data_IF_827033112806
#
_entry.id   IF_827033112806
#
_cell.length_a   1.000
_cell.length_b   1.000
_cell.length_c   1.000
_cell.angle_alpha   90.00
_cell.angle_beta   90.00
_cell.angle_gamma   90.00
#
_symmetry.space_group_name_H-M   'P 1'
#
loop_
_entity.id
_entity.type
_entity.pdbx_description
1 polymer ?
#
# COMPACT_ATOMS: atom_id res chain seq x y z
N UNK A 1 12.33 15.06 98.55
CA UNK A 1 12.87 13.33 97.85
C UNK A 1 11.70 13.56 96.45
N UNK A 2 12.28 14.27 95.73
CA UNK A 2 11.88 14.58 94.21
C UNK A 2 12.41 13.66 93.18
N UNK A 3 11.67 12.43 92.84
CA UNK A 3 12.11 11.76 91.72
C UNK A 3 11.35 12.27 90.38
N UNK A 4 11.77 12.88 89.49
CA UNK A 4 11.70 13.28 88.17
C UNK A 4 12.38 12.23 87.05
N UNK A 5 10.99 11.58 86.93
CA UNK A 5 11.33 10.80 85.48
C UNK A 5 11.57 11.35 84.32
N UNK A 6 12.24 11.61 83.55
CA UNK A 6 12.58 11.99 82.24
C UNK A 6 12.14 10.64 81.24
N UNK A 7 11.07 11.57 80.63
CA UNK A 7 10.51 10.20 79.01
C UNK A 7 11.14 11.02 77.98
N UNK A 8 11.57 10.13 77.76
CA UNK A 8 12.95 10.14 76.56
C UNK A 8 11.54 9.61 75.43
N UNK A 9 11.13 10.83 73.73
CA UNK A 9 10.27 10.76 73.57
C UNK A 9 11.24 10.17 71.92
N UNK A 10 11.07 8.85 71.90
CA UNK A 10 11.40 8.51 70.17
C UNK A 10 10.68 9.13 69.19
N UNK A 11 11.48 9.93 68.26
CA UNK A 11 10.69 10.49 66.97
C UNK A 11 11.30 9.53 66.04
N UNK A 12 10.42 8.42 65.53
CA UNK A 12 10.38 7.71 64.36
C UNK A 12 10.27 8.66 63.35
N UNK A 13 11.48 8.70 62.72
CA UNK A 13 11.90 9.50 61.64
C UNK A 13 10.89 8.22 60.30
N UNK A 14 10.00 9.40 59.46
CA UNK A 14 9.33 8.55 58.35
C UNK A 14 10.49 8.66 57.30
N UNK A 15 10.91 7.54 56.37
CA UNK A 15 11.33 8.20 55.66
C UNK A 15 11.35 8.49 54.30
N UNK A 16 11.70 10.69 54.42
CA UNK A 16 10.73 10.63 52.62
C UNK A 16 11.44 9.70 51.71
N UNK A 17 10.74 9.12 51.02
CA UNK A 17 11.25 8.74 49.57
C UNK A 17 10.92 9.93 48.99
N UNK A 18 12.04 10.13 48.38
CA UNK A 18 12.16 11.50 47.06
C UNK A 18 11.11 10.73 45.86
N UNK A 19 10.28 12.13 46.01
CA UNK A 19 9.60 12.18 44.69
C UNK A 19 10.03 12.27 43.46
N UNK A 20 10.64 11.32 43.00
CA UNK A 20 11.53 12.13 41.47
C UNK A 20 11.59 10.73 40.99
N UNK A 21 10.18 9.90 41.10
CA UNK A 21 9.74 9.32 40.04
C UNK A 21 8.59 10.42 39.30
N UNK A 22 9.51 11.27 38.35
CA UNK A 22 9.02 11.52 37.42
C UNK A 22 8.64 10.52 36.30
N UNK A 23 7.30 10.40 36.24
CA UNK A 23 6.59 9.45 34.71
C UNK A 23 7.90 10.26 33.65
N UNK A 24 8.54 9.24 33.33
CA UNK A 24 9.40 9.56 32.40
C UNK A 24 7.66 9.70 30.89
N UNK A 25 7.39 10.22 30.45
CA UNK A 25 6.13 10.59 29.45
C UNK A 25 6.81 9.32 28.55
N UNK A 26 5.72 8.57 27.83
CA UNK A 26 6.12 7.68 27.11
C UNK A 26 6.01 8.22 25.82
N UNK A 27 7.50 8.03 25.49
CA UNK A 27 7.99 8.10 24.05
C UNK A 27 7.24 8.32 23.15
N UNK A 28 7.01 9.31 22.53
CA UNK A 28 5.58 9.48 21.36
C UNK A 28 6.21 9.37 20.05
N UNK A 29 5.76 8.17 18.91
CA UNK A 29 6.26 8.73 17.56
C UNK A 29 5.00 9.02 16.31
N UNK A 30 4.92 9.38 15.91
CA UNK A 30 3.94 9.23 14.63
C UNK A 30 4.50 9.37 13.30
N UNK A 31 3.76 7.92 12.89
CA UNK A 31 4.57 7.86 11.27
C UNK A 31 2.98 8.17 10.42
N UNK A 32 3.54 9.27 9.33
CA UNK A 32 2.56 9.38 8.08
C UNK A 32 2.39 8.12 7.22
N UNK A 33 1.34 7.59 6.85
CA UNK A 33 0.66 6.75 6.02
C UNK A 33 0.26 7.02 4.58
N UNK A 34 0.54 6.86 3.05
CA UNK A 34 -0.10 7.70 2.45
C UNK A 34 -0.01 6.82 1.38
N UNK A 35 -1.21 6.25 0.68
CA UNK A 35 -1.73 5.45 -0.34
C UNK A 35 -1.84 6.07 -1.54
N UNK A 36 -2.44 5.55 -2.77
CA UNK A 36 -2.84 5.98 -3.66
C UNK A 36 -3.76 6.83 -3.65
N UNK A 37 -4.68 6.03 -3.10
CA UNK A 37 -6.47 6.46 -2.74
C UNK A 37 -7.31 5.55 -2.00
N UNK A 38 -8.06 6.63 -1.08
CA UNK A 38 -9.15 5.95 -0.27
C UNK A 38 -10.17 5.05 -0.60
N UNK A 39 -10.14 5.38 -2.12
CA UNK A 39 -11.42 4.43 -2.13
C UNK A 39 -11.15 3.01 -3.12
N UNK A 40 -10.01 2.74 -2.64
CA UNK A 40 -8.99 1.26 -3.06
C UNK A 40 -9.22 0.16 -2.11
N UNK A 41 -9.80 -0.48 -1.68
CA UNK A 41 -10.51 -1.66 -0.41
C UNK A 41 -8.65 -1.85 0.14
N UNK A 42 -7.97 -2.48 -0.96
CA UNK A 42 -6.42 -3.08 -1.00
C UNK A 42 -5.83 -1.86 0.29
N UNK A 43 -5.76 -0.63 0.16
CA UNK A 43 -5.31 0.41 0.73
C UNK A 43 -5.94 0.35 2.19
N UNK A 44 -7.36 0.16 2.31
CA UNK A 44 -8.23 0.34 3.15
C UNK A 44 -7.60 -0.79 4.28
N UNK A 45 -7.04 -2.12 3.65
CA UNK A 45 -6.56 -3.23 4.36
C UNK A 45 -5.76 -2.54 5.19
N UNK A 46 -4.63 -2.31 4.34
CA UNK A 46 -3.34 -1.93 4.58
C UNK A 46 -2.98 -0.29 5.67
N UNK A 47 -4.08 0.52 5.63
CA UNK A 47 -4.37 1.37 7.02
C UNK A 47 -4.53 0.42 8.15
N UNK A 48 -5.74 -0.33 8.14
CA UNK A 48 -5.88 -1.22 9.57
C UNK A 48 -4.65 -2.25 10.05
N UNK A 49 -3.98 -2.70 8.88
CA UNK A 49 -2.64 -3.30 9.57
C UNK A 49 -1.48 -2.46 10.09
N UNK A 50 -1.37 -1.16 9.24
CA UNK A 50 -0.32 -0.11 10.17
C UNK A 50 -1.09 0.35 11.41
N UNK A 51 -2.31 0.40 11.38
CA UNK A 51 -3.11 0.64 13.08
C UNK A 51 -3.00 -0.70 13.70
N UNK A 52 -3.21 -1.49 13.07
CA UNK A 52 -2.77 -2.87 14.15
C UNK A 52 -1.20 -3.02 14.87
N UNK A 53 -0.02 -2.56 14.03
CA UNK A 53 1.45 -3.24 14.16
C UNK A 53 1.26 -1.82 14.98
N UNK A 54 1.30 -0.68 14.71
CA UNK A 54 1.49 0.40 15.63
C UNK A 54 0.67 0.13 16.97
N UNK A 55 -0.74 -0.47 17.33
CA UNK A 55 -1.17 -1.08 18.99
C UNK A 55 -0.21 -1.79 19.49
N UNK A 56 0.26 -3.11 18.44
CA UNK A 56 1.23 -4.00 19.07
C UNK A 56 3.00 -3.49 19.41
N UNK A 57 3.23 -3.11 18.51
CA UNK A 57 4.70 -2.21 19.04
C UNK A 57 4.32 -1.37 20.10
N UNK A 58 3.35 0.11 19.93
CA UNK A 58 3.24 -0.08 21.41
C UNK A 58 3.26 -0.21 22.63
N UNK A 59 2.66 -1.44 22.99
CA UNK A 59 2.46 -2.27 24.16
C UNK A 59 3.79 -2.90 24.34
N UNK A 60 4.35 -3.28 22.69
CA UNK A 60 5.60 -4.48 23.39
C UNK A 60 7.04 -3.51 23.75
N UNK A 61 6.74 -2.38 23.05
CA UNK A 61 7.86 -1.14 23.60
C UNK A 61 7.81 -0.33 24.59
N UNK A 62 6.75 0.12 25.61
CA UNK A 62 6.05 0.62 26.31
C UNK A 62 5.81 2.42 25.50
N UNK A 63 5.87 2.44 24.40
CA UNK A 63 5.62 3.64 23.57
C UNK A 63 4.47 4.16 23.45
N UNK A 64 4.06 5.29 22.44
CA UNK A 64 2.97 5.61 22.11
C UNK A 64 3.56 5.98 20.25
N UNK A 65 2.39 4.86 19.59
CA UNK A 65 2.57 4.87 17.89
C UNK A 65 1.46 5.20 17.59
N UNK A 66 1.46 6.29 16.65
CA UNK A 66 0.15 6.95 15.75
C UNK A 66 0.45 6.56 14.60
N UNK A 67 -0.48 6.59 13.96
CA UNK A 67 -0.38 6.68 12.35
C UNK A 67 -1.65 8.35 11.93
N UNK A 68 -0.55 8.66 10.49
CA UNK A 68 -1.10 9.98 10.07
C UNK A 68 -1.50 9.80 8.95
N UNK A 69 -2.94 9.18 8.51
CA UNK A 69 -3.51 8.23 7.17
C UNK A 69 -3.45 9.87 6.45
N UNK A 70 -2.50 10.15 5.61
CA UNK A 70 -2.71 11.69 4.73
C UNK A 70 -2.84 11.33 3.39
N UNK A 71 -3.67 9.69 2.87
CA UNK A 71 -4.29 9.17 1.73
C UNK A 71 -5.06 9.85 0.55
N UNK A 72 -4.76 10.56 -0.25
CA UNK A 72 -5.71 11.57 -1.55
C UNK A 72 -6.94 10.27 -1.36
N UNK A 73 -8.37 11.33 -1.81
CA UNK A 73 -9.50 10.50 -1.87
C UNK A 73 -9.62 9.61 -2.96
N UNK A 74 -8.94 10.54 -4.35
CA UNK A 74 -8.57 9.90 -5.61
C UNK A 74 -7.28 9.89 -6.02
N UNK A 75 -6.42 9.22 -6.64
CA UNK A 75 -5.44 8.73 -7.13
C UNK A 75 -4.47 10.20 -7.23
N UNK A 76 -3.71 10.16 -7.04
CA UNK A 76 -3.23 12.03 -7.41
C UNK A 76 -1.66 12.01 -6.84
N UNK A 77 -0.63 11.87 -7.63
CA UNK A 77 0.80 11.83 -6.97
C UNK A 77 1.02 13.46 -6.79
N UNK A 78 0.40 14.51 -7.12
CA UNK A 78 0.68 15.87 -7.03
C UNK A 78 0.10 15.93 -5.54
N UNK A 79 -0.72 15.65 -4.89
CA UNK A 79 -1.34 15.37 -3.45
C UNK A 79 -0.50 14.48 -2.70
N UNK A 80 0.12 13.26 -3.03
CA UNK A 80 0.97 12.53 -2.28
C UNK A 80 2.41 13.39 -2.04
N UNK A 81 2.65 14.34 -3.05
CA UNK A 81 4.18 14.94 -2.80
C UNK A 81 3.63 16.02 -1.80
N UNK A 82 2.90 16.91 -1.67
CA UNK A 82 2.48 17.97 -0.74
C UNK A 82 2.16 16.83 0.86
N UNK A 83 0.78 16.11 0.77
CA UNK A 83 0.78 15.50 2.18
C UNK A 83 2.43 14.66 2.57
N UNK A 84 3.68 14.03 1.48
CA UNK A 84 4.81 13.95 2.04
C UNK A 84 5.65 15.15 2.78
N UNK A 85 5.66 16.57 2.56
CA UNK A 85 6.07 17.72 2.94
C UNK A 85 5.73 18.05 4.10
N UNK A 86 3.67 17.58 4.43
CA UNK A 86 2.96 18.59 5.28
C UNK A 86 3.50 17.66 6.53
N UNK A 87 3.42 16.07 6.19
CA UNK A 87 4.19 15.41 7.75
C UNK A 87 5.24 15.76 8.04
N UNK A 88 6.32 16.23 6.89
CA UNK A 88 7.54 16.58 7.42
C UNK A 88 7.42 17.47 8.18
N UNK A 89 6.34 18.75 8.05
CA UNK A 89 6.39 19.81 8.62
C UNK A 89 5.73 19.37 9.93
N UNK A 90 4.73 18.80 9.81
CA UNK A 90 4.08 18.42 11.28
C UNK A 90 5.16 17.55 12.60
N UNK A 91 5.99 17.09 11.42
CA UNK A 91 7.24 16.39 12.89
C UNK A 91 6.33 14.84 13.04
N UNK A 92 6.34 14.36 11.31
CA UNK A 92 6.34 12.75 11.65
C UNK A 92 7.58 12.28 11.91
N UNK A 93 7.89 11.29 12.75
CA UNK A 93 8.89 10.60 13.07
C UNK A 93 9.50 9.50 11.06
N UNK A 94 8.42 8.83 10.59
CA UNK A 94 8.65 8.41 9.74
C UNK A 94 7.40 8.45 8.52
N UNK A 95 7.64 8.19 7.32
CA UNK A 95 6.81 8.17 6.19
C UNK A 95 6.56 6.65 5.55
N UNK A 96 5.63 6.28 5.28
CA UNK A 96 5.51 5.23 4.36
C UNK A 96 4.71 5.64 3.16
N UNK A 97 4.70 5.21 1.89
CA UNK A 97 4.10 5.86 1.03
C UNK A 97 4.01 4.59 -0.27
N UNK A 98 2.99 4.50 -0.63
CA UNK A 98 2.56 3.99 -2.30
C UNK A 98 2.57 4.84 -3.23
N UNK A 99 3.66 4.87 -4.00
CA UNK A 99 3.53 5.70 -5.18
C UNK A 99 2.83 5.85 -6.29
N UNK A 100 2.13 6.61 -6.36
CA UNK A 100 1.15 6.61 -7.96
C UNK A 100 1.53 7.41 -9.06
N UNK A 101 2.77 7.88 -9.21
CA UNK A 101 3.69 8.28 -9.99
C UNK A 101 5.19 8.62 -9.68
N UNK A 102 6.15 7.83 -9.74
CA UNK A 102 7.34 7.81 -9.20
C UNK A 102 8.44 8.85 -9.05
N UNK A 103 7.73 9.38 -10.36
CA UNK A 103 8.82 11.15 -10.63
C UNK A 103 8.28 11.96 -9.83
N UNK A 104 6.65 11.94 -9.93
CA UNK A 104 6.24 13.13 -9.31
C UNK A 104 6.53 12.99 -7.62
N UNK A 105 6.64 12.04 -7.31
CA UNK A 105 7.03 11.93 -5.42
C UNK A 105 8.35 11.84 -5.31
N UNK A 106 9.23 11.51 -6.02
CA UNK A 106 10.87 11.04 -6.12
C UNK A 106 11.38 12.51 -4.83
N UNK A 107 10.88 14.00 -5.60
CA UNK A 107 11.72 14.97 -4.95
C UNK A 107 11.37 15.28 -3.67
N UNK A 108 9.57 15.13 -3.46
CA UNK A 108 8.93 15.39 -1.65
C UNK A 108 10.13 14.31 -0.77
N UNK A 109 10.08 12.89 -1.31
CA UNK A 109 10.92 11.86 -0.44
C UNK A 109 11.91 11.95 -0.38
N UNK A 110 12.85 12.57 -1.63
CA UNK A 110 14.34 13.30 -1.07
C UNK A 110 13.83 14.38 -0.46
N UNK A 111 13.26 15.32 -0.14
CA UNK A 111 13.24 16.28 0.98
C UNK A 111 12.75 15.89 2.06
N UNK A 112 11.95 15.14 2.24
CA UNK A 112 11.77 14.39 3.46
C UNK A 112 13.00 13.89 4.16
N UNK A 113 13.73 12.47 3.16
CA UNK A 113 14.89 12.00 3.90
C UNK A 113 16.09 13.16 4.32
N UNK A 114 16.13 14.30 3.25
CA UNK A 114 16.88 15.11 3.57
C UNK A 114 17.01 16.04 4.79
N UNK A 115 15.77 16.24 5.18
CA UNK A 115 14.73 17.12 6.42
C UNK A 115 15.26 15.90 8.18
N UNK A 116 15.85 14.85 7.50
CA UNK A 116 16.09 13.44 9.10
C UNK A 116 14.39 12.47 8.95
N UNK A 117 13.42 12.77 8.04
CA UNK A 117 12.56 12.25 8.20
C UNK A 117 12.55 10.94 7.56
N UNK A 118 12.70 9.59 7.87
CA UNK A 118 13.20 8.61 7.01
C UNK A 118 11.61 8.04 6.39
N UNK A 119 12.19 7.65 4.90
CA UNK A 119 10.79 7.37 3.92
C UNK A 119 11.35 5.88 3.40
N UNK A 120 9.87 5.10 3.89
CA UNK A 120 9.60 3.83 3.12
C UNK A 120 8.61 3.49 2.49
N UNK A 121 8.91 3.17 1.03
CA UNK A 121 7.71 2.80 -0.08
C UNK A 121 7.11 1.13 0.46
N UNK A 122 6.07 1.07 -0.49
CA UNK A 122 5.11 -0.01 -0.08
C UNK A 122 4.41 -0.41 -1.65
N UNK A 123 4.12 -1.21 -1.97
CA UNK A 123 3.61 -1.92 -2.93
C UNK A 123 3.43 -0.71 -4.04
N UNK A 124 3.92 0.00 -4.81
CA UNK A 124 4.45 0.90 -5.57
C UNK A 124 5.49 1.42 -5.36
N UNK A 125 6.57 1.38 -5.86
CA UNK A 125 8.22 2.21 -5.52
C UNK A 125 8.64 3.56 -6.09
N UNK A 126 8.98 3.75 -5.63
CA UNK A 126 10.52 5.25 -6.24
C UNK A 126 11.57 5.04 -5.92
N UNK A 127 11.96 4.17 -7.33
CA UNK A 127 13.36 3.15 -6.93
C UNK A 127 14.63 4.73 -7.30
N UNK A 128 14.81 5.66 -8.16
CA UNK A 128 15.18 6.74 -8.07
C UNK A 128 15.61 8.12 -6.68
N UNK A 129 14.48 7.58 -6.08
CA UNK A 129 14.53 8.21 -4.40
C UNK A 129 15.49 7.80 -3.61
N UNK A 130 15.37 8.74 -2.59
CA UNK A 130 16.84 8.24 -1.62
C UNK A 130 15.92 7.84 0.03
N UNK A 131 14.49 6.77 -0.62
CA UNK A 131 13.79 6.05 0.28
C UNK A 131 14.97 5.18 0.87
N UNK A 132 13.97 4.53 1.79
CA UNK A 132 15.24 3.59 2.89
C UNK A 132 15.41 1.74 2.53
N UNK A 133 13.78 2.06 1.84
CA UNK A 133 13.23 0.30 1.22
C UNK A 133 11.98 0.86 0.68
N UNK A 134 11.95 -0.35 -0.25
CA UNK A 134 10.53 -0.67 -0.41
C UNK A 134 9.90 -2.19 -0.21
N UNK A 135 8.97 -2.18 0.44
CA UNK A 135 8.21 -3.39 0.59
C UNK A 135 6.59 -3.59 -0.11
N UNK A 136 7.28 -5.05 -0.80
CA UNK A 136 6.09 -5.47 -1.30
C UNK A 136 5.98 -7.20 -2.25
N UNK A 137 5.49 -7.17 -3.30
CA UNK A 137 6.03 -8.06 -4.25
C UNK A 137 6.97 -7.90 -5.49
N UNK A 138 6.95 -9.35 -5.61
CA UNK A 138 7.56 -9.18 -7.33
C UNK A 138 7.10 -8.96 -8.07
N UNK A 139 6.41 -7.46 -8.70
CA UNK A 139 5.73 -7.09 -9.45
C UNK A 139 5.90 -8.56 -11.37
N UNK A 140 6.86 -8.33 -11.05
CA UNK A 140 7.40 -8.98 -12.54
C UNK A 140 7.29 -10.36 -12.78
N UNK A 141 7.27 -11.37 -11.52
CA UNK A 141 7.09 -12.08 -11.41
C UNK A 141 5.38 -12.59 -11.42
N UNK A 142 4.78 -11.32 -10.45
CA UNK A 142 3.27 -11.37 -10.22
C UNK A 142 2.28 -11.17 -12.21
N UNK A 143 2.93 -10.67 -12.76
CA UNK A 143 2.70 -10.26 -14.36
C UNK A 143 3.57 -11.81 -15.15
N UNK A 144 4.11 -12.38 -15.19
CA UNK A 144 4.93 -13.44 -15.46
C UNK A 144 3.54 -14.84 -14.96
N UNK A 145 3.18 -14.75 -13.75
CA UNK A 145 2.41 -16.17 -12.97
C UNK A 145 0.91 -15.43 -13.67
N UNK A 146 0.80 -14.59 -13.28
CA UNK A 146 -1.02 -14.26 -14.45
C UNK A 146 -1.42 -14.84 -15.59
N UNK A 147 0.10 -14.30 -16.60
CA UNK A 147 -0.04 -14.80 -17.83
C UNK A 147 0.43 -16.45 -18.00
N UNK A 148 1.32 -16.73 -17.22
CA UNK A 148 1.00 -18.37 -16.96
C UNK A 148 -0.03 -18.86 -16.68
N UNK A 149 -0.85 -18.25 -15.77
CA UNK A 149 -2.35 -19.22 -15.64
C UNK A 149 -3.06 -18.36 -16.67
N UNK A 150 -3.22 -17.94 -17.23
CA UNK A 150 -4.19 -17.40 -18.67
C UNK A 150 -4.07 -17.84 -19.85
N UNK A 151 -2.55 -18.42 -20.00
CA UNK A 151 -2.13 -19.90 -21.07
C UNK A 151 -2.79 -20.58 -20.53
N UNK A 152 -2.71 -21.40 -19.48
CA UNK A 152 -3.36 -22.28 -19.25
C UNK A 152 -4.68 -22.23 -18.96
N UNK A 153 -5.28 -21.73 -19.10
CA UNK A 153 -6.82 -21.72 -19.01
C UNK A 153 -7.55 -21.64 -20.31
N UNK A 154 -6.51 -20.81 -21.56
CA UNK A 154 -7.07 -20.87 -22.84
C UNK A 154 -6.37 -21.77 -23.30
N UNK A 155 -5.24 -22.79 -22.90
CA UNK A 155 -5.13 -24.23 -23.65
C UNK A 155 -3.93 -23.93 -24.68
N UNK A 156 -3.09 -22.60 -24.06
CA UNK A 156 -1.88 -22.06 -25.00
C UNK A 156 -2.34 -21.51 -26.59
N UNK A 157 -3.52 -20.83 -26.55
CA UNK A 157 -3.78 -20.44 -27.56
C UNK A 157 -4.86 -19.16 -27.59
N UNK A 158 -5.05 -18.13 -28.53
CA UNK A 158 -6.32 -17.10 -28.31
C UNK A 158 -5.60 -15.80 -28.45
N UNK A 159 -6.69 -14.89 -28.54
CA UNK A 159 -6.32 -13.19 -28.30
C UNK A 159 -6.65 -12.42 -26.80
N UNK A 160 -5.60 -12.16 -26.24
CA UNK A 160 -5.76 -11.62 -25.16
C UNK A 160 -5.65 -9.87 -24.71
N UNK A 161 -6.18 -9.81 -23.84
CA UNK A 161 -5.49 -8.21 -23.73
C UNK A 161 -5.48 -7.79 -22.19
N UNK A 162 -4.65 -7.22 -22.47
CA UNK A 162 -3.84 -6.49 -20.59
C UNK A 162 -4.63 -5.47 -19.93
N UNK A 163 -5.35 -5.28 -18.74
CA UNK A 163 -6.15 -4.39 -18.42
C UNK A 163 -5.20 -4.20 -17.28
N UNK A 164 -4.35 -2.31 -17.20
CA UNK A 164 -3.56 -1.94 -16.30
C UNK A 164 -4.13 -0.81 -15.74
N UNK A 165 -3.97 -0.54 -14.79
CA UNK A 165 -4.39 1.07 -14.34
C UNK A 165 -3.74 2.03 -14.86
N UNK A 166 -3.07 2.95 -13.75
CA UNK A 166 -2.16 4.10 -13.72
C UNK A 166 -1.22 3.56 -14.85
N UNK A 167 -0.85 4.54 -15.94
CA UNK A 167 0.50 3.53 -16.84
C UNK A 167 1.59 4.59 -16.36
N UNK A 168 1.96 5.54 -15.33
CA UNK A 168 2.74 6.00 -14.54
C UNK A 168 2.73 5.19 -13.16
N UNK A 169 2.03 4.18 -12.82
CA UNK A 169 2.78 3.64 -11.43
C UNK A 169 3.87 2.15 -11.81
N UNK A 170 4.67 2.36 -11.32
CA UNK A 170 5.86 1.09 -11.65
C UNK A 170 5.78 0.04 -11.02
N UNK A 171 4.82 -0.41 -10.29
CA UNK A 171 4.48 -1.84 -9.88
C UNK A 171 3.31 -2.45 -10.92
N UNK A 172 2.57 -1.61 -12.08
CA UNK A 172 1.62 -2.04 -12.86
C UNK A 172 2.83 -1.96 -13.98
N UNK A 173 3.75 -0.94 -14.28
CA UNK A 173 4.33 -1.26 -14.87
C UNK A 173 5.18 -3.08 -15.50
N UNK A 174 5.75 -2.85 -13.75
CA UNK A 174 6.41 -4.45 -13.75
C UNK A 174 5.86 -5.25 -14.42
N UNK A 175 4.36 -5.18 -13.62
CA UNK A 175 3.51 -6.47 -14.13
C UNK A 175 3.29 -6.55 -15.61
N UNK A 176 2.89 -5.45 -16.15
CA UNK A 176 2.42 -5.62 -17.62
C UNK A 176 3.98 -6.03 -18.62
N UNK A 177 5.06 -5.82 -18.13
CA UNK A 177 6.24 -6.15 -18.26
C UNK A 177 6.48 -7.59 -18.26
N UNK A 178 5.90 -8.16 -17.20
CA UNK A 178 6.15 -9.38 -16.67
C UNK A 178 5.00 -10.54 -17.60
N UNK A 179 3.73 -10.13 -18.08
CA UNK A 179 3.14 -10.30 -18.51
C UNK A 179 3.59 -10.33 -19.91
N UNK A 180 4.07 -9.55 -20.43
CA UNK A 180 4.65 -9.67 -22.08
C UNK A 180 6.13 -10.56 -22.19
N UNK A 181 6.36 -10.84 -21.28
CA UNK A 181 7.80 -11.96 -21.18
C UNK A 181 7.36 -12.70 -21.09
N UNK A 182 6.55 -13.31 -20.27
CA UNK A 182 6.27 -14.59 -20.05
C UNK A 182 5.35 -14.81 -21.35
N UNK A 183 4.09 -14.20 -22.21
CA UNK A 183 4.06 -14.32 -23.43
C UNK A 183 4.54 -15.17 -24.37
N UNK A 184 5.81 -14.60 -24.44
CA UNK A 184 6.83 -15.15 -25.42
C UNK A 184 6.72 -16.60 -25.52
N UNK A 185 6.47 -17.31 -24.29
CA UNK A 185 6.57 -18.99 -24.75
C UNK A 185 5.75 -19.78 -24.86
N UNK A 186 4.27 -18.73 -24.92
CA UNK A 186 3.09 -19.21 -25.92
C UNK A 186 2.83 -18.71 -27.27
N UNK A 187 3.41 -19.52 -28.51
CA UNK A 187 3.16 -18.91 -29.57
C UNK A 187 1.91 -18.41 -30.15
N UNK A 188 1.26 -19.25 -29.45
CA UNK A 188 0.10 -19.52 -30.30
C UNK A 188 -1.39 -18.38 -29.24
N UNK A 189 -0.69 -17.52 -28.24
CA UNK A 189 -1.35 -16.88 -27.43
C UNK A 189 -0.99 -15.55 -28.19
N UNK A 190 -1.99 -14.34 -29.02
CA UNK A 190 -1.38 -13.20 -29.03
C UNK A 190 -1.93 -12.00 -27.67
N UNK A 191 -1.06 -10.80 -27.72
CA UNK A 191 -1.36 -9.81 -27.17
C UNK A 191 -1.78 -8.92 -27.93
N UNK A 192 -3.25 -8.69 -28.21
CA UNK A 192 -3.86 -7.55 -28.46
C UNK A 192 -3.39 -6.11 -28.09
N UNK A 193 -3.24 -5.58 -26.72
CA UNK A 193 -2.87 -4.45 -26.31
C UNK A 193 -2.80 -4.55 -25.03
N UNK A 194 -2.21 -3.43 -24.47
CA UNK A 194 -2.77 -2.75 -22.81
C UNK A 194 -3.63 -1.84 -22.57
N UNK A 195 -4.35 -2.06 -22.17
CA UNK A 195 -5.79 -0.59 -21.55
C UNK A 195 -5.79 -0.45 -20.54
N UNK A 196 -5.42 0.99 -20.47
CA UNK A 196 -5.45 1.49 -19.21
C UNK A 196 -6.62 2.22 -18.97
N UNK A 197 -6.75 2.59 -17.04
CA UNK A 197 -7.80 3.26 -16.49
C UNK A 197 -7.16 3.60 -15.72
N UNK A 198 -8.34 4.90 -14.76
CA UNK A 198 -8.20 4.89 -13.47
C UNK A 198 -8.13 4.17 -12.52
N UNK A 199 -7.80 3.92 -11.50
CA UNK A 199 -8.06 2.69 -10.51
C UNK A 199 -9.08 2.69 -9.90
N UNK A 200 -9.90 2.40 -10.26
CA UNK A 200 -11.56 2.64 -9.66
C UNK A 200 -12.50 1.50 -10.27
N UNK A 201 -13.33 0.36 -9.78
CA UNK A 201 -13.43 -0.60 -10.43
C UNK A 201 -14.39 -0.46 -11.46
N UNK A 202 -15.53 1.17 -11.31
CA UNK A 202 -16.01 1.64 -12.44
C UNK A 202 -15.38 1.50 -13.55
N UNK A 203 -14.72 2.64 -13.92
CA UNK A 203 -13.65 2.69 -15.13
C UNK A 203 -12.93 1.52 -15.02
N UNK A 204 -12.50 0.25 -14.54
CA UNK A 204 -12.16 -0.83 -15.01
C UNK A 204 -12.87 -1.58 -15.79
N UNK A 205 -14.51 -2.10 -15.25
CA UNK A 205 -15.48 -2.35 -16.12
C UNK A 205 -15.84 -1.58 -17.48
N UNK A 206 -15.95 -0.19 -17.29
CA UNK A 206 -16.48 0.36 -18.61
C UNK A 206 -15.12 0.43 -19.47
N UNK A 207 -13.95 0.17 -19.22
CA UNK A 207 -13.03 0.23 -20.09
C UNK A 207 -12.91 -1.32 -20.47
N UNK A 208 -12.93 -2.63 -20.22
CA UNK A 208 -13.38 -3.83 -20.01
C UNK A 208 -14.45 -3.33 -21.51
N UNK A 209 -15.64 -3.20 -20.80
CA UNK A 209 -16.80 -3.36 -21.85
C UNK A 209 -16.72 -2.54 -23.21
N UNK A 210 -16.20 -1.38 -23.48
CA UNK A 210 -15.86 -0.70 -24.65
C UNK A 210 -14.96 -1.22 -25.37
N UNK A 211 -13.71 -1.90 -24.83
CA UNK A 211 -12.97 -2.49 -25.32
C UNK A 211 -13.12 -3.99 -26.41
N UNK A 212 -13.88 -5.04 -25.60
CA UNK A 212 -14.51 -6.12 -26.00
C UNK A 212 -15.53 -5.53 -27.12
N UNK A 213 -16.28 -4.57 -27.28
CA UNK A 213 -17.60 -4.22 -28.06
C UNK A 213 -16.59 -3.98 -29.20
N UNK A 214 -15.45 -3.30 -29.33
CA UNK A 214 -14.81 -2.90 -30.29
C UNK A 214 -13.86 -4.41 -31.09
N UNK A 215 -13.13 -5.48 -30.33
CA UNK A 215 -12.36 -6.78 -30.13
C UNK A 215 -13.39 -7.59 -30.00
N UNK A 216 -14.42 -8.51 -30.36
CA UNK A 216 -15.28 -9.12 -30.12
C UNK A 216 -13.88 -10.37 -30.37
N UNK A 217 -13.07 -10.92 -30.62
CA UNK A 217 -12.13 -11.98 -30.68
C UNK A 217 -11.50 -11.96 -29.48
N UNK A 218 -10.91 -11.40 -28.68
CA UNK A 218 -10.74 -11.27 -27.58
C UNK A 218 -11.45 -12.65 -26.60
N UNK A 219 -10.11 -13.77 -26.29
CA UNK A 219 -10.86 -14.69 -25.23
C UNK A 219 -9.97 -14.70 -24.14
N UNK A 220 -9.70 -13.86 -23.84
CA UNK A 220 -8.86 -13.86 -22.48
C UNK A 220 -8.29 -12.18 -21.64
N UNK A 221 -8.13 -12.23 -20.69
CA UNK A 221 -7.69 -11.28 -20.10
C UNK A 221 -6.85 -10.85 -18.62
N UNK A 222 -5.70 -10.64 -19.42
CA UNK A 222 -4.67 -10.72 -18.33
C UNK A 222 -4.93 -9.43 -16.98
N UNK A 223 -5.82 -9.37 -16.20
CA UNK A 223 -6.44 -8.32 -15.53
C UNK A 223 -4.71 -8.21 -13.88
N UNK A 224 -4.13 -7.23 -14.57
CA UNK A 224 -2.79 -6.76 -13.51
C UNK A 224 -3.14 -6.17 -12.04
N UNK A 225 -4.31 -5.92 -11.60
CA UNK A 225 -5.04 -5.65 -10.97
C UNK A 225 -6.75 -6.34 -10.57
N UNK A 226 -7.26 -6.23 -9.34
CA UNK A 226 -8.67 -6.78 -9.59
C UNK A 226 -9.89 -5.85 -9.67
N UNK A 227 -9.36 -4.92 -9.89
CA UNK A 227 -10.59 -3.56 -10.30
C UNK A 227 -11.90 -3.76 -10.16
N UNK A 228 -11.95 -4.22 -11.59
CA UNK A 228 -13.31 -4.82 -12.06
C UNK A 228 -14.15 -5.81 -11.52
N UNK A 229 -12.79 -7.17 -10.69
CA UNK A 229 -13.86 -7.64 -9.57
C UNK A 229 -14.76 -7.29 -8.64
N UNK A 230 -13.95 -5.70 -7.87
CA UNK A 230 -14.56 -5.63 -7.27
C UNK A 230 -16.22 -5.07 -7.37
N UNK A 231 -16.65 -5.17 -8.28
CA UNK A 231 -18.22 -4.57 -9.00
C UNK A 231 -18.40 -5.59 -9.00
N UNK A 232 -19.84 -6.07 -8.33
CA UNK A 232 -20.77 -6.83 -9.07
C UNK A 232 -20.88 -7.11 -10.39
N UNK A 233 -21.55 -8.13 -11.45
CA UNK A 233 -21.76 -7.89 -12.76
C UNK A 233 -20.92 -6.99 -13.71
N UNK A 234 -19.95 -7.04 -13.43
CA UNK A 234 -18.40 -6.02 -13.77
C UNK A 234 -18.58 -5.99 -15.67
N UNK A 235 -18.28 -7.83 -15.32
CA UNK A 235 -17.77 -8.29 -16.66
C UNK A 235 -19.64 -8.63 -17.28
N UNK A 236 -19.72 -8.61 -18.53
CA UNK A 236 -20.94 -8.94 -19.45
C UNK A 236 -21.04 -9.76 -19.90
N UNK A 237 -20.17 -11.04 -20.09
CA UNK A 237 -19.97 -12.19 -21.03
C UNK A 237 -20.37 -13.67 -19.61
N UNK A 238 -20.92 -14.59 -20.32
CA UNK A 238 -21.13 -15.42 -20.06
C UNK A 238 -20.32 -16.58 -19.18
N UNK A 239 -19.88 -17.18 -18.16
CA UNK A 239 -19.13 -17.98 -17.76
C UNK A 239 -18.58 -18.83 -18.76
N UNK A 240 -17.06 -19.02 -18.82
CA UNK A 240 -16.30 -19.68 -19.70
C UNK A 240 -16.33 -18.97 -21.37
N UNK A 241 -17.22 -17.83 -21.34
CA UNK A 241 -17.30 -17.37 -22.89
C UNK A 241 -15.48 -15.85 -23.01
N UNK A 242 -15.10 -15.76 -21.91
CA UNK A 242 -13.86 -15.13 -21.75
C UNK A 242 -12.87 -15.54 -20.82
N UNK A 243 -11.52 -16.05 -20.70
CA UNK A 243 -10.78 -15.85 -19.62
C UNK A 243 -10.31 -14.85 -18.75
N UNK A 244 -10.69 -15.21 -17.52
CA UNK A 244 -9.91 -14.03 -16.46
C UNK A 244 -8.59 -14.13 -15.36
N UNK A 245 -7.82 -13.63 -15.86
CA UNK A 245 -7.00 -14.25 -14.59
C UNK A 245 -6.66 -13.03 -14.01
N UNK A 246 -6.41 -12.37 -12.86
CA UNK A 246 -5.97 -11.59 -11.73
C UNK A 246 -4.58 -11.79 -10.74
N UNK A 247 -3.91 -10.73 -10.39
CA UNK A 247 -3.32 -10.52 -9.33
C UNK A 247 -4.13 -10.52 -8.07
N UNK A 248 -4.92 -9.57 -7.73
CA UNK A 248 -5.88 -9.68 -6.48
C UNK A 248 -7.02 -10.97 -6.49
N UNK A 249 -7.01 -11.52 -5.20
CA UNK A 249 -8.00 -12.27 -4.76
C UNK A 249 -8.50 -11.53 -3.29
N UNK A 250 -9.32 -11.10 -3.60
CA UNK A 250 -10.68 -10.50 -2.53
C UNK A 250 -12.08 -11.22 -2.39
N UNK A 251 -12.35 -10.92 -0.87
CA UNK A 251 -13.41 -12.13 -0.71
C UNK A 251 -14.96 -11.78 -1.73
N UNK A 252 -14.80 -10.85 -2.53
CA UNK A 252 -15.74 -10.95 -3.96
C UNK A 252 -15.48 -11.51 -4.93
N UNK A 253 -14.41 -11.86 -4.66
CA UNK A 253 -13.91 -12.44 -6.44
C UNK A 253 -14.42 -13.58 -6.65
#
# INVERSE_FOLDING_TARGET
MNRRRFLLGAAAGLPILPLWAQAQGSKSYTFGLIAKSQGNAVFQVARVGAEDAARELSARHGVKIRIDWRTPNEEDAQKQAEAIEQLVLSGADGIAVSCSDANKVTDAINKAVGSGVPVVTFDSDAPASKRMVCYGVDDGLCGEQVMSELARVLGGKGTIAILAGNQNAPNLQKRVAGVRKEAKKYPGVVIRDTYYHRETPQDAAARIEQVMQSNPDITGWALIGGWPLFTENALKWSPGAVQCVSVDALPIC
#
